data_IF_607914615343
#
_entry.id   IF_607914615343
#
_cell.length_a   1.000
_cell.length_b   1.000
_cell.length_c   1.000
_cell.angle_alpha   90.00
_cell.angle_beta   90.00
_cell.angle_gamma   90.00
#
_symmetry.space_group_name_H-M   'P 1'
#
loop_
_entity.id
_entity.type
_entity.pdbx_description
1 polymer ?
#
# COMPACT_ATOMS: atom_id res chain seq x y z
N UNK A 1 -7.65 27.54 8.70
CA UNK A 1 -6.96 26.67 9.05
C UNK A 1 -5.91 25.46 9.05
N UNK A 2 -4.86 25.32 9.70
CA UNK A 2 -4.33 23.94 9.66
C UNK A 2 -5.04 22.60 9.69
N UNK A 3 -4.61 21.62 8.99
CA UNK A 3 -5.73 20.55 9.12
C UNK A 3 -5.05 19.92 10.51
N UNK A 4 -6.17 19.29 10.72
CA UNK A 4 -5.83 19.00 12.27
C UNK A 4 -5.34 17.18 11.56
N UNK A 5 -4.44 16.54 12.57
CA UNK A 5 -3.64 15.77 12.44
C UNK A 5 -4.22 14.15 12.26
N UNK A 6 -3.97 13.87 11.83
CA UNK A 6 -4.84 12.02 11.96
C UNK A 6 -4.64 11.47 12.91
N UNK A 7 -5.18 10.44 13.60
CA UNK A 7 -5.29 9.93 14.54
C UNK A 7 -4.46 8.17 13.72
N UNK A 8 -3.47 8.41 13.54
CA UNK A 8 -2.62 6.85 13.48
C UNK A 8 -2.72 5.85 14.89
N UNK A 9 -3.45 6.28 15.71
CA UNK A 9 -3.98 5.11 16.95
C UNK A 9 -5.60 4.77 16.72
N UNK A 10 -6.38 5.62 15.88
CA UNK A 10 -7.82 5.02 15.52
C UNK A 10 -8.12 3.43 15.24
N UNK A 11 -8.17 2.62 15.87
CA UNK A 11 -8.65 1.26 15.37
C UNK A 11 -10.36 1.53 14.62
N UNK A 12 -10.47 0.90 13.43
CA UNK A 12 -12.02 1.37 12.73
C UNK A 12 -12.60 -0.19 13.24
N UNK A 13 -13.60 0.64 13.37
CA UNK A 13 -14.79 -0.45 13.78
C UNK A 13 -15.21 -1.96 12.74
N UNK A 14 -14.74 -1.59 11.36
CA UNK A 14 -14.22 -2.58 10.12
C UNK A 14 -13.24 -3.67 10.61
N UNK A 15 -12.60 -3.29 11.78
CA UNK A 15 -11.28 -4.19 12.20
C UNK A 15 -11.70 -5.78 12.81
N UNK A 16 -12.26 -4.50 14.00
CA UNK A 16 -13.30 -6.17 14.62
C UNK A 16 -13.92 -6.94 14.38
N UNK A 17 -14.37 -6.89 12.75
CA UNK A 17 -15.40 -8.21 12.33
C UNK A 17 -14.06 -9.33 11.19
N UNK A 18 -13.25 -8.82 10.71
CA UNK A 18 -12.31 -9.20 9.64
C UNK A 18 -10.79 -9.26 9.95
N UNK A 19 -10.61 -8.94 11.40
CA UNK A 19 -8.79 -8.70 11.25
C UNK A 19 -8.88 -9.07 13.06
N UNK A 20 -7.71 -10.07 13.14
CA UNK A 20 -7.65 -10.72 15.01
C UNK A 20 -6.54 -10.28 15.51
N UNK A 21 -6.16 -9.28 16.46
CA UNK A 21 -4.38 -9.07 16.47
C UNK A 21 -4.01 -10.74 17.55
N UNK A 22 -4.95 -11.22 17.98
CA UNK A 22 -4.21 -12.20 18.41
C UNK A 22 -3.49 -13.76 18.00
N UNK A 23 -3.74 -13.68 16.74
CA UNK A 23 -2.63 -14.41 16.02
C UNK A 23 -1.53 -14.41 15.92
N UNK A 24 -0.80 -16.20 16.11
CA UNK A 24 0.47 -15.95 16.31
C UNK A 24 1.32 -15.66 15.31
N UNK A 25 2.33 -15.66 15.28
CA UNK A 25 3.43 -15.09 14.24
C UNK A 25 4.86 -15.91 14.48
N UNK A 26 4.82 -17.21 13.47
CA UNK A 26 6.06 -18.23 13.15
C UNK A 26 7.16 -17.31 12.95
N UNK A 27 7.90 -16.94 14.05
CA UNK A 27 9.09 -16.12 14.21
C UNK A 27 10.44 -16.57 13.35
N UNK A 28 10.14 -18.55 13.16
CA UNK A 28 11.40 -18.66 12.75
C UNK A 28 12.46 -18.88 13.56
N UNK A 29 12.64 -18.66 14.79
CA UNK A 29 13.53 -18.41 16.14
C UNK A 29 14.25 -16.92 15.40
N UNK A 30 13.97 -15.79 14.66
CA UNK A 30 14.36 -14.77 14.34
C UNK A 30 14.44 -13.56 15.54
N UNK A 31 15.82 -13.00 15.57
CA UNK A 31 15.35 -11.49 16.33
C UNK A 31 15.41 -10.57 15.58
N UNK A 32 13.75 -10.69 15.54
CA UNK A 32 12.88 -9.96 14.79
C UNK A 32 13.05 -8.26 15.18
N UNK A 33 13.72 -8.02 16.72
CA UNK A 33 13.31 -6.77 16.96
C UNK A 33 14.67 -5.89 16.27
N UNK A 34 16.22 -7.23 16.68
CA UNK A 34 17.14 -6.64 15.90
C UNK A 34 17.18 -6.14 14.15
N UNK A 35 16.40 -7.12 13.46
CA UNK A 35 16.33 -6.91 12.52
C UNK A 35 15.26 -5.58 12.09
N UNK A 36 14.11 -5.31 12.78
CA UNK A 36 13.87 -4.03 12.93
C UNK A 36 14.17 -2.98 13.20
N UNK A 37 15.75 -2.84 13.82
CA UNK A 37 16.16 -1.93 14.12
C UNK A 37 15.56 -1.13 15.80
N UNK A 38 14.84 -1.84 15.73
CA UNK A 38 14.03 -1.33 17.21
C UNK A 38 14.78 -1.93 18.72
N UNK A 39 14.44 -1.09 20.13
CA UNK A 39 14.79 -1.53 21.08
C UNK A 39 13.64 -2.41 22.08
N UNK A 40 13.57 -3.60 22.19
CA UNK A 40 12.77 -4.38 23.15
C UNK A 40 12.06 -5.01 22.10
N UNK A 41 11.31 -6.47 22.68
CA UNK A 41 10.83 -6.85 22.01
C UNK A 41 9.41 -6.61 21.70
N UNK A 42 8.99 -6.95 19.96
CA UNK A 42 8.11 -6.35 19.29
C UNK A 42 7.19 -7.32 19.81
N UNK A 43 6.09 -6.92 20.06
CA UNK A 43 4.74 -8.46 20.64
C UNK A 43 4.00 -8.51 18.95
N UNK A 44 3.56 -9.72 19.02
CA UNK A 44 2.78 -10.70 17.78
C UNK A 44 1.60 -9.97 17.37
N UNK A 45 0.72 -9.04 18.40
CA UNK A 45 -0.16 -8.08 17.99
C UNK A 45 0.54 -7.08 16.84
N UNK A 46 1.64 -6.59 16.64
CA UNK A 46 1.69 -5.51 16.54
C UNK A 46 2.57 -5.70 14.92
N UNK A 47 3.42 -7.16 14.97
CA UNK A 47 3.65 -8.10 13.84
C UNK A 47 2.33 -8.30 12.63
N UNK A 48 1.54 -8.86 13.49
CA UNK A 48 -0.26 -9.09 12.66
C UNK A 48 -0.83 -7.99 12.27
N UNK A 49 -0.42 -6.64 12.50
CA UNK A 49 -0.87 -5.43 12.05
C UNK A 49 0.19 -5.11 10.60
N UNK A 50 1.37 -5.15 11.13
CA UNK A 50 2.50 -5.12 9.81
C UNK A 50 2.35 -5.29 8.81
N UNK A 51 1.78 -6.75 9.03
CA UNK A 51 1.27 -7.87 8.02
C UNK A 51 -0.21 -7.42 7.05
N UNK A 52 -0.82 -6.77 8.01
CA UNK A 52 -2.41 -6.51 7.82
C UNK A 52 -3.14 -8.00 7.37
N UNK A 53 -2.66 -8.88 8.30
CA UNK A 53 -3.10 -9.98 8.17
C UNK A 53 -4.77 -10.47 8.96
N UNK A 54 -5.25 -11.03 7.90
CA UNK A 54 -6.59 -11.30 8.51
C UNK A 54 -7.07 -11.81 9.14
N UNK A 55 -8.27 -11.87 10.35
CA UNK A 55 -8.58 -13.20 10.99
C UNK A 55 -8.75 -13.64 10.18
N UNK A 56 -7.71 -15.08 11.28
CA UNK A 56 -7.52 -16.82 10.40
C UNK A 56 -6.33 -17.04 9.79
N UNK A 57 -5.39 -15.80 9.42
CA UNK A 57 -4.54 -16.03 8.75
C UNK A 57 -3.33 -16.97 9.33
N UNK A 58 -2.62 -17.73 9.00
CA UNK A 58 -1.14 -17.94 9.20
C UNK A 58 -0.51 -16.87 9.04
N UNK A 59 0.70 -16.85 9.69
CA UNK A 59 1.75 -16.13 9.34
C UNK A 59 2.91 -16.73 9.71
N UNK A 60 4.33 -16.54 8.49
CA UNK A 60 5.46 -16.62 8.99
C UNK A 60 6.47 -15.68 8.62
N UNK A 61 7.70 -15.61 9.32
CA UNK A 61 8.63 -14.25 9.05
C UNK A 61 9.69 -15.02 8.76
N UNK A 62 10.71 -14.69 7.67
CA UNK A 62 12.06 -14.90 7.25
C UNK A 62 12.28 -14.37 6.61
N UNK A 63 13.66 -14.51 6.55
CA UNK A 63 14.69 -13.59 5.78
C UNK A 63 14.74 -14.22 4.32
N UNK A 64 14.56 -13.38 3.47
CA UNK A 64 14.36 -13.76 1.96
C UNK A 64 15.90 -13.39 1.38
N UNK A 65 16.01 -14.35 0.01
CA UNK A 65 17.54 -14.49 -0.82
C UNK A 65 17.92 -13.15 -0.81
N UNK A 66 17.31 -11.94 -0.31
CA UNK A 66 18.24 -10.94 0.02
C UNK A 66 18.38 -9.96 1.29
N UNK A 67 18.39 -10.79 2.19
CA UNK A 67 18.63 -10.81 3.83
C UNK A 67 17.41 -9.71 4.11
N UNK A 68 16.43 -9.86 3.50
CA UNK A 68 15.43 -9.06 4.14
C UNK A 68 14.13 -9.66 5.14
N UNK A 69 14.02 -8.96 6.27
CA UNK A 69 13.18 -9.58 6.90
C UNK A 69 11.64 -9.56 6.55
N UNK A 70 10.88 -10.98 5.97
CA UNK A 70 9.87 -10.38 5.40
C UNK A 70 9.18 -11.78 5.99
N UNK A 71 7.45 -10.91 6.16
CA UNK A 71 6.02 -12.03 6.49
C UNK A 71 5.65 -12.26 5.62
N UNK A 72 5.28 -13.78 5.03
CA UNK A 72 4.68 -14.21 4.14
C UNK A 72 2.81 -14.61 5.19
N UNK A 73 1.88 -14.17 4.87
CA UNK A 73 0.47 -14.27 4.93
C UNK A 73 -0.39 -15.15 4.24
N UNK A 74 -0.51 -16.25 5.02
CA UNK A 74 -1.44 -17.20 4.52
C UNK A 74 -3.21 -16.72 4.62
N UNK A 75 -4.17 -17.34 3.61
CA UNK A 75 -5.61 -17.20 4.34
C UNK A 75 -6.17 -18.30 3.45
N UNK A 76 -6.98 -19.38 3.92
CA UNK A 76 -7.82 -20.09 3.27
C UNK A 76 -8.94 -19.63 2.22
N UNK A 77 -9.07 -18.49 2.41
CA UNK A 77 -10.09 -17.82 1.77
C UNK A 77 -10.53 -16.40 1.13
N UNK A 78 -9.21 -15.50 2.17
CA UNK A 78 -9.34 -14.10 1.60
C UNK A 78 -8.10 -13.86 0.78
N UNK A 79 -6.96 -14.90 1.00
CA UNK A 79 -5.85 -14.51 0.15
C UNK A 79 -6.00 -15.91 -0.75
N UNK A 80 -5.78 -15.00 -2.26
CA UNK A 80 -5.71 -16.31 -3.33
C UNK A 80 -4.08 -17.03 -3.25
N UNK A 81 -3.07 -16.55 -2.71
CA UNK A 81 -1.85 -17.19 -3.13
C UNK A 81 -1.20 -16.97 -1.54
N UNK A 82 -0.31 -15.57 -1.34
CA UNK A 82 0.24 -15.44 -0.62
C UNK A 82 0.26 -13.52 -0.36
N UNK A 83 -0.02 -13.14 0.93
CA UNK A 83 0.51 -11.64 0.86
C UNK A 83 2.25 -12.03 1.72
N UNK A 84 2.92 -11.04 0.52
CA UNK A 84 4.33 -10.78 1.28
C UNK A 84 4.24 -9.10 1.51
N UNK A 85 5.14 -8.79 2.53
CA UNK A 85 5.21 -7.55 3.17
C UNK A 85 7.00 -7.75 3.96
N UNK A 86 8.12 -7.06 3.23
CA UNK A 86 9.25 -6.80 3.46
C UNK A 86 9.49 -5.59 4.28
N UNK A 87 10.80 -6.20 5.08
CA UNK A 87 11.34 -5.08 5.97
C UNK A 87 12.96 -4.48 5.29
N UNK A 88 12.86 -3.07 4.60
CA UNK A 88 14.24 -3.07 3.77
C UNK A 88 14.95 -1.93 5.35
N UNK A 89 15.89 -2.42 5.68
CA UNK A 89 16.82 -1.60 6.85
C UNK A 89 17.70 -0.63 5.95
N UNK A 90 17.76 0.56 5.80
CA UNK A 90 19.11 1.67 5.54
C UNK A 90 19.77 1.97 6.81
N UNK A 91 21.25 2.34 6.65
CA UNK A 91 21.69 3.48 8.11
C UNK A 91 20.96 4.03 8.81
N UNK A 92 19.87 4.91 7.73
CA UNK A 92 19.05 6.14 8.48
C UNK A 92 17.55 6.14 8.44
N UNK A 93 17.46 4.73 8.14
CA UNK A 93 15.64 5.05 8.01
C UNK A 93 15.08 3.15 7.45
N UNK A 94 13.83 2.64 8.02
CA UNK A 94 13.54 1.53 7.17
C UNK A 94 12.08 2.29 6.71
N UNK A 95 12.57 1.11 5.65
CA UNK A 95 10.72 1.57 4.41
C UNK A 95 10.20 -0.22 4.81
N UNK A 96 9.33 -0.17 4.80
CA UNK A 96 8.21 -1.20 4.39
C UNK A 96 8.09 -1.22 3.16
N UNK A 97 8.30 -2.69 2.35
CA UNK A 97 7.99 -2.92 1.06
C UNK A 97 6.76 -3.66 0.65
N UNK A 98 5.74 -3.55 0.26
CA UNK A 98 4.07 -4.32 -0.03
C UNK A 98 4.59 -5.23 -1.29
N UNK A 99 4.62 -6.40 -1.27
CA UNK A 99 5.65 -7.30 -2.05
C UNK A 99 4.11 -7.58 -3.19
N UNK A 100 3.97 -8.84 -2.23
CA UNK A 100 2.67 -9.44 -3.50
C UNK A 100 1.32 -9.16 -2.44
N UNK A 101 0.27 -8.75 -3.07
CA UNK A 101 -1.24 -8.45 -2.20
C UNK A 101 -1.76 -9.09 -2.69
N UNK A 102 -2.25 -10.01 -2.64
CA UNK A 102 -3.53 -10.78 -3.93
C UNK A 102 -4.86 -12.11 -2.91
N UNK A 103 -5.89 -10.83 -3.06
CA UNK A 103 -6.65 -10.92 -2.35
C UNK A 103 -7.95 -11.95 -3.42
N UNK A 104 -8.65 -12.32 -3.13
CA UNK A 104 -9.71 -13.42 -3.57
C UNK A 104 -10.43 -12.26 -4.32
N UNK A 105 -11.11 -12.60 -5.36
CA UNK A 105 -12.53 -11.89 -6.31
C UNK A 105 -13.43 -11.54 -5.47
N UNK A 106 -13.81 -12.16 -4.37
CA UNK A 106 -14.65 -12.14 -3.65
C UNK A 106 -14.86 -11.71 -2.43
N UNK A 107 -13.52 -11.18 -1.77
CA UNK A 107 -12.83 -10.46 -0.67
C UNK A 107 -13.58 -9.69 -0.39
N UNK A 108 -14.37 -9.10 1.19
CA UNK A 108 -14.82 -8.48 1.06
C UNK A 108 -14.69 -6.51 1.14
N UNK A 109 -15.75 -6.17 0.45
CA UNK A 109 -15.19 -4.34 -0.18
C UNK A 109 -14.37 -3.67 1.40
N UNK A 110 -13.65 -3.23 1.10
CA UNK A 110 -12.50 -2.58 1.61
C UNK A 110 -11.42 -3.16 2.57
N UNK A 111 -11.51 -4.39 2.42
CA UNK A 111 -10.03 -5.18 3.29
C UNK A 111 -8.99 -4.60 2.64
N UNK A 112 -8.54 -4.30 1.59
CA UNK A 112 -7.25 -3.95 1.42
C UNK A 112 -7.14 -2.35 1.88
N UNK A 113 -7.98 -1.71 1.77
CA UNK A 113 -8.21 -0.65 2.58
C UNK A 113 -7.56 -0.61 4.28
N UNK A 114 -8.72 -1.17 4.36
CA UNK A 114 -8.45 -1.35 5.93
C UNK A 114 -6.99 -2.34 6.66
N UNK A 115 -6.56 -3.24 5.29
CA UNK A 115 -5.74 -3.69 5.56
C UNK A 115 -4.09 -2.80 5.75
N UNK A 116 -4.40 -1.94 4.54
CA UNK A 116 -3.48 -0.79 4.53
C UNK A 116 -3.41 0.00 5.89
N UNK A 117 -4.49 0.55 6.46
CA UNK A 117 -4.48 1.30 7.67
C UNK A 117 -3.91 0.86 8.73
N UNK A 118 -4.16 -0.57 9.20
CA UNK A 118 -3.48 -1.11 10.09
C UNK A 118 -1.87 -1.26 9.75
N UNK A 119 -1.58 -1.44 8.60
CA UNK A 119 0.19 -1.40 8.24
C UNK A 119 0.36 -0.27 8.31
N UNK A 120 0.06 1.00 8.12
CA UNK A 120 0.01 2.23 8.59
C UNK A 120 0.18 2.49 9.74
N UNK A 121 -0.82 2.27 10.33
CA UNK A 121 -0.40 2.12 11.88
C UNK A 121 0.85 1.34 12.83
N UNK A 122 0.66 0.54 12.20
CA UNK A 122 2.28 -0.24 12.90
C UNK A 122 3.11 0.39 12.06
N UNK A 123 3.66 0.32 11.00
CA UNK A 123 4.95 1.22 10.65
C UNK A 123 4.91 2.63 11.77
N UNK A 124 3.61 3.37 11.90
CA UNK A 124 4.24 4.65 12.73
C UNK A 124 4.38 4.11 14.04
N UNK A 125 4.04 2.99 14.83
CA UNK A 125 4.70 2.47 16.24
C UNK A 125 5.94 1.96 16.15
N UNK A 126 6.52 1.64 14.95
CA UNK A 126 7.64 0.81 14.39
C UNK A 126 8.33 2.13 14.05
N UNK A 127 7.91 3.14 14.24
CA UNK A 127 9.02 4.49 13.34
C UNK A 127 9.87 4.41 11.55
N UNK A 128 8.62 3.50 11.25
CA UNK A 128 8.81 3.02 9.78
C UNK A 128 7.74 4.26 8.91
N UNK A 129 8.88 5.20 8.16
CA UNK A 129 8.46 6.50 7.68
C UNK A 129 7.79 6.26 6.44
N UNK A 130 8.28 5.21 5.75
CA UNK A 130 7.48 4.93 4.30
C UNK A 130 7.51 3.18 4.04
N UNK A 131 6.28 3.65 3.13
CA UNK A 131 5.74 2.03 2.58
C UNK A 131 6.10 2.33 1.18
N UNK A 132 6.69 0.98 0.44
CA UNK A 132 6.37 1.12 -1.01
C UNK A 132 5.89 0.06 -1.22
N UNK A 133 5.53 0.04 -2.30
CA UNK A 133 4.82 -0.66 -3.46
C UNK A 133 4.97 -0.76 -4.57
N UNK A 134 4.93 -1.74 -5.85
CA UNK A 134 4.95 -2.29 -7.03
C UNK A 134 3.61 -2.05 -7.73
N UNK A 135 3.18 -1.04 -7.93
CA UNK A 135 1.64 -1.29 -8.64
C UNK A 135 1.81 -1.96 -9.33
N UNK A 136 1.68 -3.56 -9.86
CA UNK A 136 1.00 -4.09 -11.40
C UNK A 136 -0.47 -3.65 -12.00
N UNK A 137 -0.29 -3.88 -13.40
CA UNK A 137 -0.97 -3.69 -14.23
C UNK A 137 -0.53 -2.49 -15.15
N UNK A 138 -2.04 -2.30 -15.95
CA UNK A 138 -2.20 -1.09 -16.43
C UNK A 138 -1.44 -1.21 -17.90
N UNK A 139 -1.67 -0.36 -19.05
CA UNK A 139 -1.55 -0.48 -20.62
C UNK A 139 -0.82 -1.75 -20.77
N UNK A 140 0.41 -1.91 -19.74
CA UNK A 140 1.74 -2.55 -20.04
C UNK A 140 2.12 -3.95 -19.68
N UNK A 141 0.99 -4.46 -19.05
CA UNK A 141 0.59 -5.56 -18.43
C UNK A 141 -0.17 -6.36 -19.09
N UNK A 142 0.34 -7.64 -19.67
CA UNK A 142 -0.52 -8.48 -20.38
C UNK A 142 -1.75 -9.00 -18.91
N UNK A 143 -2.90 -9.09 -19.72
CA UNK A 143 -3.79 -9.89 -18.56
C UNK A 143 -3.16 -11.24 -18.45
N UNK A 144 -3.88 -11.70 -17.37
CA UNK A 144 -3.23 -13.46 -16.69
C UNK A 144 -4.12 -13.93 -17.82
N UNK A 145 -3.46 -15.12 -18.31
CA UNK A 145 -4.35 -16.27 -18.96
C UNK A 145 -5.88 -16.70 -18.22
N UNK A 146 -6.97 -16.12 -18.96
CA UNK A 146 -8.16 -16.56 -18.51
C UNK A 146 -8.69 -15.73 -17.20
N UNK A 147 -7.97 -14.72 -16.86
CA UNK A 147 -7.76 -13.72 -15.52
C UNK A 147 -7.95 -12.45 -15.87
N UNK A 148 -8.58 -11.42 -14.48
CA UNK A 148 -8.65 -10.27 -14.78
C UNK A 148 -7.30 -9.03 -14.85
N UNK A 149 -7.43 -8.66 -15.55
CA UNK A 149 -6.63 -6.94 -15.65
C UNK A 149 -6.09 -6.67 -14.02
N UNK A 150 -5.07 -7.24 -13.56
CA UNK A 150 -3.97 -6.32 -12.46
C UNK A 150 -4.71 -5.04 -12.34
N UNK A 151 -4.81 -4.42 -10.90
CA UNK A 151 -5.31 -2.97 -10.94
C UNK A 151 -4.24 -2.40 -9.96
N UNK A 152 -3.59 -3.01 -9.40
CA UNK A 152 -2.60 -2.07 -7.93
C UNK A 152 -1.92 -0.79 -8.34
N UNK A 153 -1.95 -0.43 -10.31
CA UNK A 153 -1.15 0.86 -10.31
C UNK A 153 -2.56 1.40 -10.54
N UNK A 154 -3.51 1.53 -10.29
CA UNK A 154 -4.37 2.10 -10.37
C UNK A 154 -5.12 2.45 -9.08
N UNK A 155 -5.12 1.01 -7.89
CA UNK A 155 -5.68 0.82 -6.95
C UNK A 155 -4.95 1.83 -5.52
N UNK A 156 -3.54 1.57 -5.57
CA UNK A 156 -2.88 2.31 -4.70
C UNK A 156 -2.71 3.32 -4.84
N UNK A 157 -2.80 4.57 -5.66
CA UNK A 157 -2.70 5.98 -5.76
C UNK A 157 -4.34 6.64 -4.97
N UNK A 158 -4.99 5.36 -5.28
CA UNK A 158 -6.34 5.65 -4.77
C UNK A 158 -6.66 5.85 -2.70
N UNK A 159 -5.31 5.20 -2.90
CA UNK A 159 -5.18 4.88 -1.28
C UNK A 159 -3.98 5.99 -0.99
N UNK A 160 -3.46 6.69 -0.99
CA UNK A 160 -2.41 7.28 -0.78
C UNK A 160 -1.01 7.66 -0.93
N UNK A 161 -0.61 6.43 -1.97
CA UNK A 161 0.41 6.18 -2.74
C UNK A 161 0.49 7.24 -3.65
N UNK A 162 2.16 7.56 -3.95
CA UNK A 162 2.69 8.45 -4.94
C UNK A 162 3.48 8.29 -5.68
N UNK A 163 3.46 8.68 -6.91
CA UNK A 163 5.06 8.57 -7.79
C UNK A 163 5.23 9.53 -8.67
N UNK A 164 6.14 9.46 -9.46
CA UNK A 164 6.22 10.94 -10.43
C UNK A 164 5.63 10.77 -11.84
N UNK A 165 4.83 11.21 -12.14
CA UNK A 165 4.54 11.19 -13.47
C UNK A 165 5.66 11.30 -14.53
N UNK A 166 5.70 10.57 -15.46
CA UNK A 166 6.96 10.22 -16.30
C UNK A 166 7.43 11.25 -17.09
N UNK A 167 9.01 11.70 -17.18
CA UNK A 167 9.38 12.70 -18.07
C UNK A 167 8.88 12.42 -19.40
N UNK A 168 9.37 13.39 -20.74
CA UNK A 168 9.51 13.62 -21.68
C UNK A 168 9.74 12.32 -22.66
N UNK A 169 10.62 11.50 -21.51
CA UNK A 169 11.22 9.92 -22.51
C UNK A 169 10.74 8.85 -21.52
N UNK A 170 9.67 8.66 -20.59
CA UNK A 170 8.80 7.54 -20.01
C UNK A 170 8.00 7.57 -21.62
N UNK A 171 7.22 5.84 -21.82
CA UNK A 171 6.83 5.18 -22.58
C UNK A 171 5.30 5.85 -22.45
N UNK A 172 4.81 6.54 -21.40
CA UNK A 172 3.56 7.40 -21.50
C UNK A 172 3.14 8.99 -21.46
N UNK A 173 4.73 8.93 -21.90
CA UNK A 173 4.31 10.64 -22.56
C UNK A 173 4.36 10.78 -23.59
N UNK A 174 4.40 9.94 -24.72
CA UNK A 174 4.39 9.52 -26.18
C UNK A 174 2.25 9.65 -26.11
N UNK A 175 1.90 9.44 -25.22
CA UNK A 175 0.30 9.65 -25.01
C UNK A 175 0.09 11.28 -24.18
N UNK A 176 0.38 11.30 -24.13
CA UNK A 176 0.31 12.74 -23.59
C UNK A 176 -0.10 13.77 -24.76
N UNK A 177 0.44 13.50 -26.20
CA UNK A 177 0.18 14.50 -26.92
C UNK A 177 -1.35 14.39 -27.67
N UNK A 178 -1.91 12.70 -27.04
CA UNK A 178 -3.21 12.85 -27.77
C UNK A 178 -4.41 13.38 -26.62
N UNK A 179 -3.70 13.95 -25.38
CA UNK A 179 -4.20 14.80 -24.87
C UNK A 179 -4.00 16.26 -24.61
N UNK A 180 -4.18 16.95 -25.33
CA UNK A 180 -3.12 18.75 -25.13
C UNK A 180 -3.94 18.95 -24.57
N UNK A 181 -5.23 19.10 -23.46
CA UNK A 181 -5.90 20.15 -22.65
C UNK A 181 -6.27 19.22 -21.61
N UNK A 182 -6.47 17.95 -21.37
CA UNK A 182 -6.87 17.07 -20.66
C UNK A 182 -5.87 15.71 -20.23
N UNK A 183 -5.93 15.72 -18.61
CA UNK A 183 -5.84 16.29 -17.57
C UNK A 183 -5.03 17.60 -17.38
N UNK A 184 -5.78 18.10 -17.42
CA UNK A 184 -4.53 20.08 -17.28
C UNK A 184 -3.54 19.75 -16.88
N UNK A 185 -2.43 20.12 -17.42
CA UNK A 185 -0.51 20.32 -16.68
C UNK A 185 -0.59 19.19 -17.10
N UNK A 186 -1.09 18.13 -17.64
CA UNK A 186 -0.58 16.77 -18.42
C UNK A 186 0.27 16.90 -19.51
N UNK A 187 -0.29 17.83 -20.49
CA UNK A 187 0.60 18.10 -21.76
C UNK A 187 1.62 19.10 -21.38
N UNK A 188 1.42 20.21 -21.18
CA UNK A 188 2.64 21.21 -20.42
C UNK A 188 3.31 21.08 -19.34
N UNK A 189 3.54 19.27 -18.99
CA UNK A 189 3.80 19.03 -17.74
C UNK A 189 4.10 19.65 -16.58
N UNK A 190 3.40 20.36 -15.91
CA UNK A 190 3.17 21.16 -14.36
C UNK A 190 2.58 20.05 -13.51
N UNK A 191 2.03 19.41 -14.62
CA UNK A 191 1.31 18.19 -13.64
C UNK A 191 2.23 16.58 -12.91
N UNK A 192 3.08 16.92 -12.32
CA UNK A 192 4.00 15.89 -11.67
C UNK A 192 3.97 14.91 -11.54
N UNK A 193 3.10 14.67 -10.26
CA UNK A 193 3.03 13.25 -9.60
C UNK A 193 1.49 12.88 -9.94
N UNK A 194 1.14 11.46 -9.27
CA UNK A 194 0.18 10.36 -9.20
C UNK A 194 -0.46 11.55 -8.43
N UNK A 195 -0.42 11.70 -7.27
CA UNK A 195 -1.30 12.47 -6.03
C UNK A 195 -1.70 13.92 -6.68
N UNK A 196 -1.12 14.44 -7.28
CA UNK A 196 -1.97 15.66 -8.45
C UNK A 196 -2.64 15.11 -9.46
N UNK A 197 -2.35 14.23 -10.16
CA UNK A 197 -2.99 13.71 -11.09
C UNK A 197 -4.71 12.94 -10.26
N UNK A 198 -4.61 12.31 -9.40
CA UNK A 198 -5.72 11.73 -8.85
C UNK A 198 -6.71 12.64 -7.81
N UNK A 199 -6.10 14.02 -7.78
CA UNK A 199 -6.75 14.69 -7.13
C UNK A 199 -8.65 15.35 -8.45
N UNK A 200 -8.70 15.05 -9.39
CA UNK A 200 -9.47 15.43 -10.22
C UNK A 200 -10.03 14.25 -10.95
N UNK A 201 -11.49 13.70 -11.06
CA UNK A 201 -12.08 12.64 -11.28
C UNK A 201 -11.58 12.27 -13.15
N UNK A 202 -11.16 13.17 -14.05
CA UNK A 202 -10.75 13.13 -14.80
C UNK A 202 -9.38 12.75 -14.81
N UNK A 203 -8.32 12.67 -14.39
CA UNK A 203 -7.49 12.64 -14.15
C UNK A 203 -7.11 11.13 -13.46
N UNK A 204 -8.01 10.65 -12.62
CA UNK A 204 -8.29 9.24 -12.04
C UNK A 204 -8.50 8.45 -13.59
N UNK A 205 -9.48 8.67 -14.11
CA UNK A 205 -10.13 8.23 -15.41
C UNK A 205 -8.59 7.55 -16.58
N UNK A 206 -8.52 9.43 -16.99
CA UNK A 206 -7.00 8.55 -17.83
C UNK A 206 -6.21 7.95 -17.22
N UNK A 207 -5.64 7.90 -15.90
CA UNK A 207 -4.90 6.72 -15.40
C UNK A 207 -5.33 5.55 -15.53
N UNK A 208 -6.10 5.13 -15.32
CA UNK A 208 -6.92 4.05 -15.39
C UNK A 208 -7.43 3.54 -16.95
N UNK A 209 -6.91 4.08 -18.16
CA UNK A 209 -6.57 3.83 -19.26
C UNK A 209 -5.28 4.12 -20.23
N UNK A 210 -4.52 4.93 -19.31
CA UNK A 210 -2.92 5.53 -20.00
C UNK A 210 -2.24 4.94 -18.79
N UNK A 211 -2.28 4.54 -17.68
CA UNK A 211 -1.49 4.50 -16.50
C UNK A 211 -0.66 2.90 -17.14
N UNK A 212 0.42 3.13 -16.50
CA UNK A 212 1.51 1.51 -16.22
C UNK A 212 1.61 1.73 -15.70
N UNK A 213 2.35 -0.03 -14.90
CA UNK A 213 2.71 -0.28 -13.48
C UNK A 213 3.81 0.36 -13.19
N UNK A 214 4.30 0.61 -11.78
CA UNK A 214 5.41 1.32 -11.00
C UNK A 214 5.56 1.27 -9.62
N UNK A 215 6.95 1.62 -9.29
CA UNK A 215 7.17 1.85 -8.03
C UNK A 215 6.50 2.99 -7.89
N UNK A 216 5.91 3.04 -6.23
CA UNK A 216 5.36 4.09 -5.63
C UNK A 216 5.83 3.78 -4.36
N UNK A 217 5.31 5.07 -3.21
CA UNK A 217 5.54 5.60 -2.18
C UNK A 217 4.58 6.25 -1.27
N UNK A 218 4.45 5.60 -0.17
CA UNK A 218 3.05 6.01 0.68
C UNK A 218 4.48 6.71 2.38
N UNK A 219 4.18 7.66 2.54
CA UNK A 219 4.48 8.60 3.44
C UNK A 219 3.32 8.09 4.73
N UNK A 220 4.65 7.71 5.99
CA UNK A 220 3.61 7.43 7.26
C UNK A 220 4.25 8.62 8.13
N UNK A 221 3.16 9.59 8.14
CA UNK A 221 3.27 10.80 8.80
C UNK A 221 1.82 10.99 9.38
N UNK A 222 1.34 11.29 10.46
CA UNK A 222 -0.06 12.15 10.73
C UNK A 222 -0.88 13.19 9.96
N UNK A 223 0.18 14.18 9.30
CA UNK A 223 -0.03 15.05 8.29
C UNK A 223 0.41 15.23 7.06
N UNK A 224 0.70 13.46 6.58
CA UNK A 224 1.39 13.43 5.38
C UNK A 224 0.19 13.33 4.13
N UNK A 225 0.15 13.52 3.24
CA UNK A 225 -0.85 13.81 1.94
C UNK A 225 -1.25 12.03 2.24
N UNK A 226 -0.37 11.03 1.96
CA UNK A 226 -0.58 9.40 2.08
C UNK A 226 -1.49 9.14 3.23
N UNK A 227 -1.41 9.79 4.52
CA UNK A 227 -2.33 8.96 5.36
C UNK A 227 -3.73 9.65 5.03
N UNK A 228 -3.66 11.26 4.87
CA UNK A 228 -4.85 12.12 4.92
C UNK A 228 -5.60 11.39 3.69
N UNK A 229 -5.04 10.88 2.55
CA UNK A 229 -5.78 10.12 1.40
C UNK A 229 -6.44 8.92 1.92
N UNK A 230 -5.87 8.13 2.33
CA UNK A 230 -6.23 6.85 2.93
C UNK A 230 -7.33 7.33 4.16
N UNK A 231 -7.20 8.12 4.83
CA UNK A 231 -8.27 8.46 5.89
C UNK A 231 -9.57 8.92 5.05
N UNK A 232 -9.28 10.19 4.66
CA UNK A 232 -10.56 10.18 3.37
C UNK A 232 -11.24 9.37 2.61
N UNK A 233 -10.69 8.13 1.70
CA UNK A 233 -10.74 7.28 1.05
C UNK A 233 -11.49 6.24 2.21
N UNK A 234 -11.40 6.07 3.15
CA UNK A 234 -12.06 5.17 4.35
C UNK A 234 -13.43 6.17 4.64
N UNK A 235 -13.61 7.33 5.05
CA UNK A 235 -14.55 7.80 5.37
C UNK A 235 -15.50 7.61 4.11
N UNK A 236 -15.12 7.86 2.90
CA UNK A 236 -15.98 7.77 1.25
C UNK A 236 -16.48 6.23 2.00
N UNK A 237 -15.85 5.40 2.13
CA UNK A 237 -16.32 4.16 2.06
C UNK A 237 -17.03 3.66 3.25
N UNK A 238 -17.81 4.63 4.22
CA UNK A 238 -18.22 3.93 5.76
C UNK A 238 -17.30 3.25 6.40
N UNK A 239 -16.03 3.32 6.01
CA UNK A 239 -15.00 2.28 6.65
C UNK A 239 -14.29 3.26 8.20
N UNK A 240 -14.39 4.29 8.07
CA UNK A 240 -13.82 5.26 8.79
C UNK A 240 -15.19 6.35 9.48
N UNK A 241 -15.30 5.98 10.88
CA UNK A 241 -16.48 7.31 11.21
C UNK A 241 -15.52 8.62 12.15
#
# INVERSE_FOLDING_TARGET
MPAQPVDLGHVLPYETSYFDDRLEVDRNDLDISALLGVSGNVPDELLVALCGAPAGSDIQAYLDSTDRLTFAVTHPTLIRSENRVSVLQTRDSSVLELGSIDLVDNAVAGLGAAMLWRIVRACDRLKIARISAFGIGGRKAAPEPGGPRLSGYYAWPRFGFDAPIPDRHGDEAALFQYFPGYPVGLADRSLRSLRALYATRFGRDFWRVAGSHRWMTFEVAPHAHSVLTLQQYLIEKGIYE
#
